data_IF_177749321740
#
_entry.id   IF_177749321740
#
_cell.length_a   1.000
_cell.length_b   1.000
_cell.length_c   1.000
_cell.angle_alpha   90.00
_cell.angle_beta   90.00
_cell.angle_gamma   90.00
#
_symmetry.space_group_name_H-M   'P 1'
#
loop_
_entity.id
_entity.type
_entity.pdbx_description
1 polymer ?
#
# COMPACT_ATOMS: atom_id res chain seq x y z
N UNK A 1 -17.12 9.52 3.55
CA UNK A 1 -15.83 8.73 3.26
C UNK A 1 -14.88 9.21 4.68
N UNK A 2 -13.82 8.27 4.89
CA UNK A 2 -12.79 8.74 6.29
C UNK A 2 -11.84 9.30 5.18
N UNK A 3 -11.66 10.21 5.04
CA UNK A 3 -10.76 10.63 4.49
C UNK A 3 -8.76 10.41 4.38
N UNK A 4 -8.52 9.93 5.53
CA UNK A 4 -7.09 9.00 5.79
C UNK A 4 -5.99 10.54 5.96
N UNK A 5 -6.41 11.64 6.16
CA UNK A 5 -5.38 12.92 5.43
C UNK A 5 -3.87 12.32 5.96
N UNK A 6 -3.53 11.90 7.14
CA UNK A 6 -2.19 11.45 7.32
C UNK A 6 -1.43 10.74 6.66
N UNK A 7 -2.45 9.77 5.74
CA UNK A 7 -1.68 8.77 5.21
C UNK A 7 -1.88 9.79 3.81
N UNK A 8 -2.60 9.98 3.20
CA UNK A 8 -2.77 10.50 1.96
C UNK A 8 -1.39 12.02 2.10
N UNK A 9 -1.33 12.27 2.84
CA UNK A 9 -0.19 13.48 2.77
C UNK A 9 1.04 12.96 2.72
N UNK A 10 1.47 11.52 3.60
CA UNK A 10 2.59 10.86 3.05
C UNK A 10 2.78 10.88 1.88
N UNK A 11 1.86 9.93 0.90
CA UNK A 11 1.67 9.42 -0.80
C UNK A 11 2.00 10.31 -1.35
N UNK A 12 1.64 11.74 -0.94
CA UNK A 12 1.55 13.28 -1.76
C UNK A 12 3.07 13.48 -1.54
N UNK A 13 4.07 13.70 0.09
CA UNK A 13 4.74 14.19 -0.47
C UNK A 13 6.10 13.23 -0.77
N UNK A 14 5.67 11.83 -0.71
CA UNK A 14 6.64 10.94 -1.04
C UNK A 14 6.43 10.59 -2.77
N UNK A 15 5.53 11.18 -3.18
CA UNK A 15 5.01 11.60 -5.00
C UNK A 15 6.29 11.77 -5.60
N UNK A 16 6.40 11.42 -6.90
CA UNK A 16 7.90 11.70 -7.80
C UNK A 16 9.02 11.61 -7.15
N UNK A 17 9.27 11.08 -5.96
CA UNK A 17 10.70 11.16 -5.41
C UNK A 17 11.68 9.87 -5.90
N UNK A 18 11.31 8.95 -6.80
CA UNK A 18 12.20 8.23 -7.37
C UNK A 18 11.94 7.03 -6.74
N UNK A 19 11.78 6.78 -5.48
CA UNK A 19 11.12 5.61 -4.71
C UNK A 19 9.97 4.64 -4.31
N UNK A 20 10.11 4.04 -4.80
CA UNK A 20 8.78 3.01 -4.67
C UNK A 20 8.30 2.96 -3.57
N UNK A 21 6.65 3.07 -3.65
CA UNK A 21 6.44 3.46 -2.46
C UNK A 21 5.62 2.40 -1.60
N UNK A 22 5.81 1.80 -0.75
CA UNK A 22 5.85 0.91 -0.24
C UNK A 22 4.81 0.81 1.09
N UNK A 23 3.26 0.32 0.52
CA UNK A 23 2.24 0.66 1.54
C UNK A 23 2.29 -0.62 2.23
N UNK A 24 2.28 -0.89 3.86
CA UNK A 24 2.08 -2.05 4.47
C UNK A 24 1.08 -2.00 5.66
N UNK A 25 0.67 -2.73 6.25
CA UNK A 25 -0.41 -2.88 7.26
C UNK A 25 -1.21 -4.21 7.33
N UNK A 26 -2.14 -4.49 8.64
CA UNK A 26 -2.49 -5.28 8.89
C UNK A 26 -3.68 -5.63 7.66
N UNK A 27 -4.49 -6.61 7.82
CA UNK A 27 -5.61 -7.05 6.78
C UNK A 27 -6.63 -6.32 7.45
N UNK A 28 -7.32 -5.81 6.34
CA UNK A 28 -8.17 -4.71 6.49
C UNK A 28 -8.42 -3.50 7.31
N UNK A 29 -6.98 -2.37 7.41
CA UNK A 29 -6.87 -1.22 7.58
C UNK A 29 -7.25 -0.38 6.58
N UNK A 30 -7.12 -1.06 5.14
CA UNK A 30 -7.89 -0.08 3.92
C UNK A 30 -6.38 0.17 2.96
N UNK A 31 -5.63 -0.40 2.96
CA UNK A 31 -4.85 -0.24 2.40
C UNK A 31 -4.91 -0.07 0.38
N UNK A 32 -5.93 -0.82 -0.06
CA UNK A 32 -6.47 -0.84 -1.06
C UNK A 32 -7.46 0.13 -1.68
N UNK A 33 -7.88 0.59 -0.33
CA UNK A 33 -8.64 2.27 -0.45
C UNK A 33 -8.50 3.08 -0.28
N UNK A 34 -6.82 3.44 0.37
CA UNK A 34 -6.00 4.50 0.67
C UNK A 34 -5.57 4.62 -0.80
N UNK A 35 -4.75 3.78 -1.46
CA UNK A 35 -4.51 3.81 -3.00
C UNK A 35 -6.06 4.49 -4.17
N UNK A 36 -7.04 3.26 -4.17
CA UNK A 36 -7.73 3.02 -5.19
C UNK A 36 -8.68 4.39 -5.19
N UNK A 37 -9.18 4.85 -4.05
CA UNK A 37 -10.06 5.69 -3.74
C UNK A 37 -9.42 6.81 -4.11
N UNK A 38 -8.98 7.40 -2.16
CA UNK A 38 -8.77 8.34 -1.80
C UNK A 38 -7.36 9.30 -2.48
N UNK A 39 -6.08 8.07 -3.05
CA UNK A 39 -5.61 8.39 -3.88
C UNK A 39 -5.61 9.28 -5.32
N UNK A 40 -6.48 7.81 -5.93
CA UNK A 40 -6.93 8.22 -7.16
C UNK A 40 -7.43 9.09 -7.60
N UNK A 41 -8.14 9.32 -6.51
CA UNK A 41 -8.70 10.71 -6.40
C UNK A 41 -8.76 12.35 -6.44
N UNK A 42 -7.46 12.17 -5.48
CA UNK A 42 -6.36 13.59 -5.28
C UNK A 42 -5.77 13.16 -7.11
N UNK A 43 -5.27 12.49 -7.12
CA UNK A 43 -3.91 12.61 -8.47
C UNK A 43 -5.40 13.12 -9.59
N UNK A 44 -6.37 12.52 -9.78
CA UNK A 44 -7.60 13.33 -10.81
C UNK A 44 -7.76 14.58 -10.20
N UNK A 45 -7.82 15.10 -8.97
CA UNK A 45 -7.84 16.25 -9.35
C UNK A 45 -6.54 16.99 -8.99
N UNK A 46 -5.53 16.83 -9.42
CA UNK A 46 -4.42 17.03 -9.76
C UNK A 46 -3.98 17.16 -11.04
N UNK A 47 -5.25 17.16 -12.34
CA UNK A 47 -5.20 16.86 -13.73
C UNK A 47 -4.67 15.68 -14.23
N UNK A 48 -4.43 14.70 -13.25
CA UNK A 48 -3.61 13.70 -14.14
C UNK A 48 -4.37 12.83 -14.87
N UNK A 49 -4.88 12.45 -15.97
CA UNK A 49 -5.86 11.60 -16.81
C UNK A 49 -5.58 10.47 -16.36
N UNK A 50 -7.17 9.91 -16.33
CA UNK A 50 -7.47 8.87 -16.13
C UNK A 50 -6.68 7.58 -16.59
N UNK A 51 -6.08 7.32 -17.72
CA UNK A 51 -5.53 7.07 -18.79
C UNK A 51 -3.59 6.60 -18.12
N UNK A 52 -3.15 7.62 -17.19
CA UNK A 52 -1.97 7.44 -16.28
C UNK A 52 -2.24 7.02 -15.55
N UNK A 53 -3.24 6.59 -14.70
CA UNK A 53 -3.56 5.85 -13.45
C UNK A 53 -3.34 4.51 -13.79
N UNK A 54 -2.67 3.36 -13.62
CA UNK A 54 -2.89 2.29 -13.98
C UNK A 54 -2.69 1.70 -12.65
N UNK A 55 -4.17 0.43 -12.10
CA UNK A 55 -4.25 0.02 -10.95
C UNK A 55 -4.22 -1.49 -10.94
N UNK A 56 -3.33 -2.76 -10.68
CA UNK A 56 -3.61 -3.95 -10.87
C UNK A 56 -3.32 -4.86 -9.78
N UNK A 57 -4.54 -5.35 -9.55
CA UNK A 57 -5.03 -6.13 -8.35
C UNK A 57 -4.59 -8.12 -8.79
N UNK A 58 -3.15 -8.18 -7.94
CA UNK A 58 -2.97 -9.14 -7.96
C UNK A 58 -3.82 -10.76 -7.59
N UNK A 59 -4.90 -10.50 -6.59
CA UNK A 59 -5.46 -11.11 -5.95
C UNK A 59 -6.44 -11.76 -6.81
N UNK A 60 -7.17 -10.61 -7.80
CA UNK A 60 -8.15 -11.22 -8.85
C UNK A 60 -7.35 -11.89 -9.49
N UNK A 61 -8.07 -13.41 -10.17
CA UNK A 61 -8.10 -14.75 -11.09
C UNK A 61 -7.71 -14.08 -12.31
N UNK A 62 -7.79 -13.20 -13.36
CA UNK A 62 -7.73 -12.94 -14.23
C UNK A 62 -6.20 -12.24 -14.40
N UNK A 63 -5.61 -11.54 -13.19
CA UNK A 63 -4.38 -10.97 -12.87
C UNK A 63 -3.18 -12.43 -12.88
N UNK A 64 -4.13 -13.87 -12.86
CA UNK A 64 -2.83 -14.43 -12.52
C UNK A 64 -1.79 -14.65 -13.01
N UNK A 65 -1.86 -14.21 -14.66
CA UNK A 65 -0.45 -14.38 -15.32
C UNK A 65 0.40 -13.23 -14.72
N UNK A 66 0.40 -12.71 -14.61
CA UNK A 66 0.76 -11.22 -13.71
C UNK A 66 1.65 -11.43 -12.39
N UNK A 67 1.33 -13.00 -11.84
CA UNK A 67 2.02 -13.71 -10.46
C UNK A 67 3.34 -13.81 -10.87
N UNK A 68 3.82 -14.15 -12.49
CA UNK A 68 4.91 -13.83 -12.46
C UNK A 68 5.72 -12.98 -12.64
N UNK A 69 6.79 -12.50 -11.80
CA UNK A 69 7.66 -11.13 -12.02
C UNK A 69 8.00 -11.31 -13.12
N UNK A 70 8.27 -11.68 -14.14
CA UNK A 70 8.70 -11.21 -15.44
C UNK A 70 7.83 -10.75 -16.50
N UNK A 71 6.70 -11.45 -16.12
CA UNK A 71 5.30 -10.75 -16.96
C UNK A 71 4.62 -9.65 -16.68
N UNK A 72 5.19 -9.57 -15.27
CA UNK A 72 4.44 -8.31 -14.28
C UNK A 72 5.25 -7.36 -15.08
N UNK A 73 6.65 -7.10 -15.13
CA UNK A 73 7.18 -5.95 -15.15
C UNK A 73 6.86 -6.04 -16.57
N UNK A 74 7.01 -7.12 -17.65
CA UNK A 74 6.55 -6.61 -19.19
C UNK A 74 5.28 -5.90 -19.16
N UNK A 75 4.59 -5.88 -18.22
CA UNK A 75 2.99 -6.02 -18.73
C UNK A 75 3.04 -4.55 -18.24
N UNK A 76 3.45 -3.75 -17.33
CA UNK A 76 3.35 -2.68 -16.71
C UNK A 76 4.34 -1.46 -17.56
N UNK A 77 5.68 -2.54 -18.08
CA UNK A 77 6.57 -0.99 -19.20
C UNK A 77 5.51 -1.22 -20.35
N UNK A 78 5.03 -2.42 -20.99
CA UNK A 78 4.11 -2.22 -21.91
C UNK A 78 3.01 -1.56 -21.95
N UNK A 79 2.48 -1.10 -20.76
CA UNK A 79 1.48 0.28 -20.39
C UNK A 79 2.30 1.48 -20.43
N UNK A 80 3.55 1.45 -20.20
CA UNK A 80 3.63 2.78 -19.92
C UNK A 80 5.11 3.36 -20.77
N UNK A 81 4.60 2.85 -21.89
CA UNK A 81 5.55 3.20 -23.24
C UNK A 81 6.22 4.27 -23.68
N UNK A 82 5.24 5.31 -23.52
CA UNK A 82 5.36 6.87 -24.27
C UNK A 82 6.01 7.51 -22.66
N UNK A 83 6.41 8.52 -23.00
CA UNK A 83 7.25 9.45 -22.43
C UNK A 83 6.36 10.14 -21.22
N UNK A 84 5.45 9.97 -21.28
CA UNK A 84 4.68 10.64 -20.00
C UNK A 84 4.49 9.97 -18.64
N UNK A 85 4.14 10.76 -17.51
CA UNK A 85 4.06 10.18 -16.36
C UNK A 85 3.23 9.29 -16.00
N UNK A 86 3.46 7.94 -15.33
CA UNK A 86 2.20 7.15 -14.97
C UNK A 86 2.44 6.80 -13.48
N UNK A 87 1.34 6.59 -12.69
CA UNK A 87 1.16 6.24 -11.21
C UNK A 87 0.45 4.71 -11.01
N UNK A 88 1.73 4.66 -10.97
CA UNK A 88 1.32 2.88 -10.80
C UNK A 88 0.99 1.93 -9.81
N UNK A 89 -0.54 1.32 -9.53
CA UNK A 89 -0.51 1.28 -8.43
C UNK A 89 -0.58 -0.73 -8.31
N UNK A 90 -0.16 -1.67 -7.38
CA UNK A 90 -0.22 -3.09 -7.80
C UNK A 90 -0.48 -3.04 -6.21
N UNK A 91 -1.31 -4.04 -6.26
CA UNK A 91 -2.48 -4.30 -4.80
C UNK A 91 -1.72 -6.48 -4.32
N UNK A 92 -1.56 -6.13 -3.14
CA UNK A 92 -0.98 -7.54 -3.33
C UNK A 92 0.16 -8.33 -3.64
N UNK A 93 1.09 -7.59 -3.51
CA UNK A 93 2.50 -7.51 -4.32
C UNK A 93 3.13 -8.91 -3.70
N UNK A 94 2.98 -9.35 -2.49
CA UNK A 94 3.49 -10.62 -2.26
C UNK A 94 2.56 -11.75 -2.72
N UNK A 95 1.94 -11.93 -3.81
CA UNK A 95 0.98 -12.89 -4.49
C UNK A 95 2.47 -13.26 -5.81
N UNK A 96 2.82 -12.44 -5.92
CA UNK A 96 4.25 -12.57 -6.81
C UNK A 96 5.11 -13.61 -6.70
N UNK A 97 5.20 -14.84 -7.33
CA UNK A 97 6.20 -16.06 -6.44
C UNK A 97 7.63 -15.42 -7.11
N UNK A 98 8.61 -16.12 -6.75
CA UNK A 98 9.90 -16.20 -6.91
C UNK A 98 10.06 -17.23 -8.12
N UNK A 99 11.48 -16.63 -9.26
CA UNK A 99 11.44 -17.67 -9.95
C UNK A 99 13.05 -17.75 -9.90
N UNK A 100 13.58 -18.76 -10.94
CA UNK A 100 15.10 -19.31 -10.78
C UNK A 100 14.86 -18.30 -12.00
N UNK A 101 16.80 -17.46 -12.10
CA UNK A 101 17.08 -16.96 -13.36
C UNK A 101 16.36 -17.15 -14.60
N UNK A 102 15.67 -17.08 -15.55
CA UNK A 102 15.88 -17.44 -16.65
C UNK A 102 16.81 -17.78 -17.35
N UNK A 103 17.84 -17.40 -17.77
CA UNK A 103 19.51 -17.70 -17.89
C UNK A 103 19.63 -18.70 -17.42
N UNK A 104 19.23 -19.24 -16.51
CA UNK A 104 19.63 -20.59 -15.86
C UNK A 104 18.99 -22.18 -15.91
N UNK A 105 17.75 -21.79 -17.01
CA UNK A 105 17.08 -22.65 -16.87
C UNK A 105 16.15 -22.77 -18.99
N UNK A 106 17.18 -22.14 -19.42
CA UNK A 106 16.79 -22.04 -21.13
C UNK A 106 15.71 -21.12 -21.15
N UNK A 107 15.50 -20.44 -20.51
CA UNK A 107 14.44 -19.47 -20.19
C UNK A 107 13.01 -19.92 -19.80
N UNK A 108 12.71 -21.13 -19.34
CA UNK A 108 12.02 -21.27 -18.67
C UNK A 108 11.52 -20.38 -17.30
N UNK A 109 10.28 -20.11 -17.17
CA UNK A 109 10.30 -19.64 -15.49
C UNK A 109 9.73 -21.12 -14.75
N UNK A 110 11.05 -21.27 -14.06
CA UNK A 110 10.55 -22.23 -12.79
C UNK A 110 10.38 -22.02 -11.52
N UNK A 111 9.94 -22.07 -10.61
CA UNK A 111 8.89 -21.75 -9.63
C UNK A 111 10.95 -21.94 -8.51
N UNK A 112 11.35 -20.89 -8.12
CA UNK A 112 12.54 -20.94 -6.91
C UNK A 112 12.03 -21.67 -5.31
N UNK A 113 12.70 -22.11 -5.13
CA UNK A 113 12.68 -22.87 -3.96
C UNK A 113 13.86 -22.05 -2.54
N UNK A 114 13.68 -22.26 -1.36
CA UNK A 114 14.49 -21.66 -0.52
C UNK A 114 16.36 -21.86 -1.09
N UNK A 115 16.64 -23.14 -1.40
CA UNK A 115 17.93 -23.79 -1.71
C UNK A 115 18.56 -22.72 -3.03
N UNK A 116 17.97 -22.21 -3.86
CA UNK A 116 18.28 -21.92 -5.57
C UNK A 116 18.72 -20.15 -4.82
N UNK A 117 20.07 -20.12 -5.43
CA UNK A 117 20.73 -18.83 -5.22
C UNK A 117 20.55 -17.59 -6.10
N UNK A 118 20.42 -17.67 -7.56
CA UNK A 118 19.73 -16.88 -8.65
C UNK A 118 18.59 -16.63 -8.58
N UNK A 119 17.52 -15.97 -8.40
CA UNK A 119 16.15 -15.76 -8.41
C UNK A 119 15.93 -14.84 -8.43
N UNK A 120 14.61 -14.20 -9.37
CA UNK A 120 14.22 -13.27 -9.71
C UNK A 120 13.15 -13.30 -8.67
N UNK A 121 12.58 -12.14 -8.05
CA UNK A 121 11.47 -11.91 -7.20
C UNK A 121 10.62 -10.57 -7.28
N UNK A 122 9.42 -10.50 -6.52
CA UNK A 122 8.92 -9.31 -6.78
C UNK A 122 9.77 -7.58 -6.77
N UNK A 123 10.33 -8.39 -5.67
CA UNK A 123 11.73 -7.28 -5.08
C UNK A 123 12.46 -6.22 -6.26
N UNK A 124 13.10 -7.70 -7.20
CA UNK A 124 13.76 -7.11 -8.35
C UNK A 124 12.58 -6.43 -9.76
N UNK A 125 11.88 -6.87 -9.51
CA UNK A 125 10.97 -5.59 -10.73
C UNK A 125 10.38 -4.62 -9.82
N UNK A 126 10.08 -4.49 -8.36
CA UNK A 126 9.62 -3.12 -7.97
C UNK A 126 10.57 -2.47 -8.27
N UNK A 127 12.01 -2.91 -7.92
CA UNK A 127 13.12 -1.69 -8.01
C UNK A 127 13.51 -1.15 -9.49
N UNK A 128 13.10 -2.25 -10.56
CA UNK A 128 13.58 -2.46 -11.52
C UNK A 128 12.73 -1.36 -12.21
N UNK A 129 10.91 -1.26 -12.40
CA UNK A 129 10.17 -0.72 -12.82
C UNK A 129 10.58 0.94 -11.85
N UNK A 130 10.35 0.92 -10.21
CA UNK A 130 11.15 2.00 -10.11
C UNK A 130 12.23 2.69 -10.48
N UNK A 131 13.10 2.39 -11.06
CA UNK A 131 13.99 3.35 -11.97
C UNK A 131 13.82 3.56 -12.93
N UNK A 132 12.23 3.30 -13.95
CA UNK A 132 11.88 4.12 -14.88
C UNK A 132 11.34 5.07 -14.81
N UNK A 133 11.99 6.56 -15.54
CA UNK A 133 11.45 7.63 -15.16
C UNK A 133 10.28 8.66 -15.01
N UNK A 134 9.52 8.09 -15.85
CA UNK A 134 8.24 7.83 -16.25
C UNK A 134 7.24 7.04 -15.50
N UNK A 135 7.72 6.40 -14.45
CA UNK A 135 6.84 5.36 -13.49
C UNK A 135 7.06 5.99 -11.96
N UNK A 136 5.82 6.30 -11.30
CA UNK A 136 5.86 6.41 -10.50
C UNK A 136 5.04 5.25 -9.29
N UNK A 137 5.96 4.33 -8.75
CA UNK A 137 5.03 3.17 -7.95
C UNK A 137 4.66 2.77 -6.79
N UNK A 138 3.55 2.28 -6.58
CA UNK A 138 2.69 2.03 -5.38
C UNK A 138 2.36 0.72 -5.34
N UNK A 139 3.14 0.12 -4.51
CA UNK A 139 2.61 -1.51 -3.93
C UNK A 139 2.48 -1.44 -2.61
N UNK A 140 1.23 -2.23 -2.48
CA UNK A 140 0.90 -2.90 -1.10
C UNK A 140 1.30 -4.32 -1.15
N UNK A 141 1.08 -4.62 0.75
CA UNK A 141 1.37 -6.10 0.53
C UNK A 141 0.66 -6.09 2.70
N UNK A 142 0.72 -7.48 2.63
CA UNK A 142 -0.11 -7.77 3.99
C UNK A 142 1.51 -7.40 5.03
N UNK A 143 1.67 -7.68 6.35
CA UNK A 143 2.52 -7.29 6.78
C UNK A 143 3.97 -8.87 7.01
N UNK A 144 2.97 -9.64 7.16
CA UNK A 144 3.63 -11.28 7.27
C UNK A 144 4.72 -11.58 6.48
N UNK A 145 4.44 -11.49 5.02
CA UNK A 145 5.32 -11.60 4.46
C UNK A 145 6.38 -10.42 3.56
N UNK A 146 5.73 -8.94 3.82
CA UNK A 146 6.39 -8.05 3.06
C UNK A 146 7.47 -7.26 4.11
N UNK A 147 7.44 -7.65 5.92
CA UNK A 147 7.72 -7.74 6.80
C UNK A 147 9.30 -8.41 7.28
N UNK A 148 9.12 -9.58 6.02
CA UNK A 148 10.68 -10.46 5.92
C UNK A 148 11.52 -9.83 6.29
N UNK A 149 12.75 -10.12 7.35
CA UNK A 149 14.36 -9.54 7.19
C UNK A 149 14.91 -9.14 6.21
N UNK A 150 14.46 -9.65 5.26
CA UNK A 150 14.88 -9.64 3.67
C UNK A 150 14.62 -8.81 2.89
N UNK A 151 13.26 -8.47 2.89
CA UNK A 151 12.73 -7.57 2.13
C UNK A 151 12.45 -5.95 2.77
N UNK A 152 12.57 -6.52 4.14
CA UNK A 152 12.86 -4.84 4.93
C UNK A 152 14.17 -4.57 4.23
N UNK A 153 14.84 -5.40 4.22
CA UNK A 153 16.38 -5.09 4.21
C UNK A 153 16.76 -4.40 2.75
N UNK A 154 15.98 -5.01 1.72
CA UNK A 154 16.34 -4.85 0.45
C UNK A 154 15.80 -2.81 0.16
N UNK A 155 14.55 -3.03 0.83
CA UNK A 155 14.03 -1.78 0.71
C UNK A 155 13.94 -0.99 1.62
N UNK A 156 15.05 -0.86 2.94
CA UNK A 156 15.17 -0.07 3.59
C UNK A 156 15.69 1.22 3.09
N UNK A 157 16.61 1.34 2.07
CA UNK A 157 17.12 2.73 1.57
C UNK A 157 16.53 3.15 0.26
N UNK A 158 15.82 1.91 -0.47
CA UNK A 158 15.62 1.95 -2.15
C UNK A 158 13.79 2.02 -1.81
N UNK A 159 13.12 2.36 -0.84
CA UNK A 159 11.76 2.59 -1.14
C UNK A 159 11.29 3.49 -0.03
N UNK A 160 9.97 4.19 -0.20
CA UNK A 160 9.65 5.08 0.41
C UNK A 160 8.51 4.41 1.32
N UNK A 161 8.60 4.11 2.82
CA UNK A 161 7.92 2.85 3.49
C UNK A 161 6.30 3.59 4.38
N UNK A 162 5.54 3.41 4.34
CA UNK A 162 4.49 3.87 4.64
C UNK A 162 3.40 2.51 5.17
N UNK A 163 3.49 2.69 6.97
CA UNK A 163 3.00 1.64 7.58
C UNK A 163 1.29 2.60 7.76
N UNK A 164 0.57 1.75 7.28
CA UNK A 164 -0.99 1.89 7.64
C UNK A 164 -1.20 1.04 8.75
N UNK A 165 -2.38 1.96 9.55
CA UNK A 165 -2.71 1.65 11.18
C UNK A 165 -4.22 1.08 10.55
N UNK A 166 -4.73 0.65 11.66
CA UNK A 166 -6.42 0.68 11.32
C UNK A 166 -7.07 2.10 12.01
N UNK A 167 -8.34 2.01 11.89
CA UNK A 167 -9.08 3.39 11.82
C UNK A 167 -8.46 3.92 13.27
N UNK A 168 -8.10 4.74 13.56
CA UNK A 168 -8.79 5.05 15.15
C UNK A 168 -9.66 5.62 15.51
N UNK A 169 -9.33 5.95 16.82
CA UNK A 169 -10.58 6.16 17.36
C UNK A 169 -11.30 7.66 17.29
N UNK A 170 -10.09 8.56 16.53
CA UNK A 170 -10.70 9.98 16.29
C UNK A 170 -11.27 10.32 15.10
N UNK A 171 -10.55 8.78 13.97
CA UNK A 171 -11.27 8.94 12.84
C UNK A 171 -12.80 8.50 12.80
N UNK A 172 -12.66 7.87 13.69
CA UNK A 172 -14.39 6.86 13.85
C UNK A 172 -15.52 8.16 13.84
N UNK A 173 -14.65 8.62 14.94
CA UNK A 173 -15.28 10.41 15.69
C UNK A 173 -15.79 11.11 15.05
N UNK A 174 -14.77 11.47 13.84
CA UNK A 174 -14.63 12.42 13.01
C UNK A 174 -16.11 12.40 12.06
N UNK A 175 -16.00 10.93 11.35
CA UNK A 175 -16.78 10.41 11.06
C UNK A 175 -18.36 10.32 11.09
N UNK A 176 -18.72 10.25 12.36
CA UNK A 176 -19.72 10.45 13.25
C UNK A 176 -20.00 11.58 13.37
N UNK A 177 -19.20 12.45 13.89
CA UNK A 177 -19.33 13.83 14.41
C UNK A 177 -20.08 14.18 12.12
N UNK A 178 -19.44 14.40 11.46
CA UNK A 178 -19.76 14.56 10.30
C UNK A 178 -21.14 14.17 9.50
N UNK A 179 -21.30 12.74 10.38
CA UNK A 179 -22.96 12.67 9.75
C UNK A 179 -24.05 12.82 10.74
N UNK A 180 -23.58 14.02 11.67
CA UNK A 180 -24.51 14.55 12.63
C UNK A 180 -24.62 13.43 13.78
N UNK A 181 -24.31 12.54 14.36
CA UNK A 181 -24.25 11.62 15.22
C UNK A 181 -23.98 12.13 16.63
N UNK A 182 -24.49 12.55 17.19
CA UNK A 182 -24.22 12.67 18.50
C UNK A 182 -23.08 11.84 19.24
N UNK A 183 -21.91 12.07 19.35
CA UNK A 183 -21.04 11.73 20.08
C UNK A 183 -19.65 12.09 20.97
N UNK A 184 -18.76 11.91 21.66
CA UNK A 184 -17.99 12.39 22.60
C UNK A 184 -16.81 11.73 22.77
N UNK A 185 -15.68 12.46 22.01
CA UNK A 185 -14.17 11.75 21.93
C UNK A 185 -13.29 12.69 23.20
N UNK A 186 -12.51 12.01 23.80
CA UNK A 186 -11.82 12.50 24.72
C UNK A 186 -10.07 12.22 25.04
N UNK A 187 -9.32 12.71 24.29
CA UNK A 187 -7.60 12.21 24.44
C UNK A 187 -7.42 12.11 25.84
N UNK A 188 -6.69 10.79 25.71
CA UNK A 188 -6.38 10.65 27.64
C UNK A 188 -4.67 11.02 27.28
N UNK A 189 -4.52 11.94 27.59
CA UNK A 189 -3.06 12.47 27.68
C UNK A 189 -2.41 11.58 29.10
N UNK A 190 -2.83 10.94 30.02
CA UNK A 190 -2.64 10.34 30.88
C UNK A 190 -2.36 8.54 31.01
N UNK A 191 -1.79 8.00 31.59
CA UNK A 191 -2.23 6.46 31.44
C UNK A 191 -3.81 6.14 31.74
N UNK A 192 -3.57 4.25 31.38
CA UNK A 192 -5.48 4.04 31.27
C UNK A 192 -5.71 3.72 32.83
N UNK A 193 -4.67 3.89 33.96
CA UNK A 193 -5.11 3.99 35.13
C UNK A 193 -6.11 5.72 36.15
N UNK A 194 -5.63 6.98 35.29
CA UNK A 194 -5.80 8.27 35.64
C UNK A 194 -7.33 8.36 35.92
N UNK A 195 -8.08 8.99 37.04
CA UNK A 195 -9.61 9.04 37.25
C UNK A 195 -10.46 7.96 36.06
N UNK A 196 -10.69 7.13 36.31
CA UNK A 196 -11.15 5.68 35.62
C UNK A 196 -12.40 5.28 35.93
N UNK A 197 -12.87 5.75 37.62
CA UNK A 197 -14.34 6.33 37.43
C UNK A 197 -15.08 7.25 36.91
N UNK A 198 -14.34 8.37 36.59
CA UNK A 198 -14.85 9.55 36.16
C UNK A 198 -14.77 9.16 34.47
N UNK A 199 -14.36 8.93 33.98
CA UNK A 199 -14.19 8.08 32.59
C UNK A 199 -15.09 7.15 32.62
N UNK A 200 -15.44 6.04 33.10
CA UNK A 200 -16.58 5.59 33.43
C UNK A 200 -18.29 5.90 33.65
N UNK A 201 -18.46 6.71 34.45
CA UNK A 201 -19.46 7.62 34.91
C UNK A 201 -19.96 8.52 33.19
N UNK A 202 -18.77 8.93 32.73
CA UNK A 202 -19.23 9.62 31.64
C UNK A 202 -18.97 8.99 30.65
N UNK A 203 -19.08 7.71 30.44
CA UNK A 203 -19.42 6.65 29.32
C UNK A 203 -20.69 6.06 29.60
N UNK A 204 -21.15 5.78 30.72
CA UNK A 204 -22.29 5.37 31.25
C UNK A 204 -23.52 6.63 30.95
N UNK A 205 -22.77 7.82 31.22
CA UNK A 205 -23.84 8.97 31.07
C UNK A 205 -24.36 9.45 29.75
N UNK A 206 -23.37 8.77 28.57
CA UNK A 206 -23.77 8.99 27.06
C UNK A 206 -24.65 7.50 27.25
N UNK A 207 -24.66 6.56 27.15
CA UNK A 207 -25.06 5.81 27.10
C UNK A 207 -26.34 5.71 27.60
N UNK A 208 -26.54 6.50 28.41
CA UNK A 208 -28.04 6.76 28.93
C UNK A 208 -28.81 7.69 28.55
N UNK A 209 -28.01 7.91 27.38
CA UNK A 209 -28.82 10.03 26.60
C UNK A 209 -29.56 9.26 25.47
#
# INVERSE_FOLDING_TARGET
MIKRDRYLNQLINAKDNGFPKVITGVRRCGKSFLLKEIYREYLLSQDVPESRIIILELDDDKNSKYRDPLELGAYIREKCKDKENYYVFIDEIQKVYSIINPNLTDGKHVLANSDDTEVISFVDVVLGLSREKNIDLYVTGSNSKMLSSDIVTEFRDKATNIKLSPLSFEEYYDQYKNKGIETTFEMNPGNHFKDADLRLAKGIAWILK
#
